data_IF_858192453272
#
_entry.id   IF_858192453272
#
_cell.length_a   1.000
_cell.length_b   1.000
_cell.length_c   1.000
_cell.angle_alpha   90.00
_cell.angle_beta   90.00
_cell.angle_gamma   90.00
#
_symmetry.space_group_name_H-M   'P 1'
#
loop_
_entity.id
_entity.type
_entity.pdbx_description
1 polymer ?
#
# COMPACT_ATOMS: atom_id res chain seq x y z
N UNK A 1 -4.81 -6.28 7.62
CA UNK A 1 -4.19 -6.11 9.07
C UNK A 1 -2.81 -5.26 9.09
N UNK A 2 -2.78 -3.77 9.71
CA UNK A 2 -2.28 -2.80 9.53
C UNK A 2 -0.47 -2.68 10.48
N UNK A 3 0.28 -2.48 9.71
CA UNK A 3 1.10 -2.17 10.35
C UNK A 3 2.08 -1.03 9.86
N UNK A 4 2.81 -0.24 11.11
CA UNK A 4 3.20 0.96 10.52
C UNK A 4 5.21 0.54 11.11
N UNK A 5 5.43 1.14 9.81
CA UNK A 5 6.76 0.94 9.56
C UNK A 5 7.52 2.33 9.56
N UNK A 6 8.70 2.09 10.52
CA UNK A 6 9.69 3.49 10.45
C UNK A 6 10.18 3.02 9.64
N UNK A 7 10.73 4.53 8.77
CA UNK A 7 11.63 3.95 7.88
C UNK A 7 13.05 5.59 7.15
N UNK A 8 14.24 5.38 8.02
CA UNK A 8 15.01 6.35 7.49
C UNK A 8 15.32 6.93 6.00
N UNK A 9 15.00 7.84 5.79
CA UNK A 9 15.40 8.02 4.60
C UNK A 9 16.37 8.10 3.81
N UNK A 10 17.67 7.90 4.68
CA UNK A 10 19.33 7.89 4.77
C UNK A 10 19.54 6.75 4.62
N UNK A 11 18.81 5.99 4.95
CA UNK A 11 18.76 4.36 4.52
C UNK A 11 18.17 3.75 3.31
N UNK A 12 18.75 2.85 2.51
CA UNK A 12 18.33 3.06 1.34
C UNK A 12 17.22 1.83 1.17
N UNK A 13 17.22 0.91 2.33
CA UNK A 13 16.70 -0.54 2.33
C UNK A 13 15.36 0.20 3.67
N UNK A 14 14.79 -1.01 3.46
CA UNK A 14 13.10 -1.30 4.08
C UNK A 14 12.99 -2.96 4.18
N UNK A 15 13.38 -2.69 5.78
CA UNK A 15 13.23 -4.28 6.25
C UNK A 15 11.09 -4.34 6.76
N UNK A 16 10.73 -5.61 6.59
CA UNK A 16 9.53 -6.04 6.44
C UNK A 16 9.57 -6.88 8.00
N UNK A 17 8.94 -6.77 8.80
CA UNK A 17 9.09 -7.35 10.01
C UNK A 17 8.27 -8.98 9.83
N UNK A 18 9.14 -9.13 10.62
CA UNK A 18 8.58 -11.45 10.31
C UNK A 18 7.16 -11.07 10.48
N UNK A 19 7.01 -10.62 11.72
CA UNK A 19 4.96 -11.09 11.89
C UNK A 19 4.33 -10.39 10.92
N UNK A 20 4.67 -9.68 9.93
CA UNK A 20 3.45 -9.12 8.75
C UNK A 20 4.18 -9.94 7.84
N UNK A 21 5.31 -10.70 7.56
CA UNK A 21 5.55 -11.82 6.79
C UNK A 21 4.93 -13.05 6.77
N UNK A 22 4.90 -13.41 8.46
CA UNK A 22 4.03 -14.64 8.92
C UNK A 22 2.44 -14.44 8.62
N UNK A 23 2.00 -13.75 9.01
CA UNK A 23 0.58 -12.98 8.92
C UNK A 23 0.31 -13.00 7.05
N UNK A 24 1.03 -12.13 6.21
CA UNK A 24 0.43 -12.48 5.01
C UNK A 24 0.90 -13.90 4.56
N UNK A 25 1.33 -14.50 4.86
CA UNK A 25 1.56 -15.92 4.27
C UNK A 25 3.09 -16.04 3.14
N UNK A 26 3.95 -14.85 3.58
CA UNK A 26 4.97 -14.84 2.55
C UNK A 26 6.30 -15.28 3.08
N UNK A 27 6.10 -16.07 4.39
CA UNK A 27 7.45 -16.04 5.34
C UNK A 27 8.06 -17.27 4.66
N UNK A 28 7.64 -18.18 3.79
CA UNK A 28 8.13 -19.26 3.13
C UNK A 28 8.14 -19.08 2.10
N UNK A 29 7.70 -18.09 1.26
CA UNK A 29 8.22 -17.85 -0.13
C UNK A 29 9.95 -17.16 -0.62
N UNK A 30 10.22 -17.85 -1.59
CA UNK A 30 11.43 -17.38 -2.16
C UNK A 30 11.21 -16.34 -3.27
N UNK A 31 10.24 -16.71 -3.65
CA UNK A 31 10.33 -16.08 -5.34
C UNK A 31 8.92 -15.15 -5.02
N UNK A 32 9.52 -13.45 -5.09
CA UNK A 32 8.43 -12.57 -4.61
C UNK A 32 8.47 -11.61 -5.71
N UNK A 33 7.69 -11.28 -6.46
CA UNK A 33 7.31 -9.30 -7.06
C UNK A 33 6.84 -8.49 -6.80
N UNK A 34 7.70 -7.67 -6.58
CA UNK A 34 6.96 -5.77 -6.09
C UNK A 34 6.76 -5.21 -7.41
N UNK A 35 5.61 -4.65 -6.61
CA UNK A 35 4.85 -3.68 -7.76
C UNK A 35 5.28 -2.35 -7.37
N UNK A 36 5.93 -1.53 -8.26
CA UNK A 36 5.80 0.05 -7.41
C UNK A 36 5.44 0.90 -8.55
N UNK A 37 4.57 1.68 -7.24
CA UNK A 37 4.30 3.08 -8.70
C UNK A 37 4.35 4.09 -7.49
N UNK A 38 4.44 5.27 -7.76
CA UNK A 38 4.26 6.83 -7.23
C UNK A 38 3.31 6.29 -5.84
N UNK A 39 3.92 6.60 -4.32
CA UNK A 39 3.38 6.63 -3.38
C UNK A 39 2.77 5.05 -2.88
N UNK A 40 3.28 4.03 -3.91
CA UNK A 40 2.65 2.98 -3.77
C UNK A 40 3.49 1.36 -3.78
N UNK A 41 4.04 0.98 -2.88
CA UNK A 41 4.09 -0.87 -3.47
C UNK A 41 3.41 -2.00 -2.49
N UNK A 42 3.45 -3.17 -3.71
CA UNK A 42 2.32 -4.10 -3.48
C UNK A 42 3.27 -5.32 -3.82
N UNK A 43 3.57 -5.78 -2.82
CA UNK A 43 4.51 -7.25 -2.82
C UNK A 43 3.69 -8.77 -2.73
N UNK A 44 3.80 -8.95 -3.54
CA UNK A 44 3.07 -10.48 -4.08
C UNK A 44 3.60 -12.02 -3.77
N UNK A 45 3.56 -13.44 -4.09
CA UNK A 45 4.49 -14.39 -4.31
C UNK A 45 4.49 -14.03 -6.14
N UNK A 46 5.60 -15.07 -6.44
CA UNK A 46 5.88 -14.78 -7.89
C UNK A 46 5.56 -15.94 -8.52
N UNK A 47 4.25 -16.56 -7.84
CA UNK A 47 3.41 -18.19 -8.63
C UNK A 47 2.32 -17.89 -7.29
N UNK A 48 1.34 -16.87 -7.50
CA UNK A 48 -0.40 -17.20 -6.40
C UNK A 48 -0.79 -18.32 -7.19
N UNK A 49 -1.40 -18.99 -6.02
CA UNK A 49 -2.68 -19.70 -5.96
C UNK A 49 -4.04 -18.93 -6.12
N UNK A 50 -5.51 -19.44 -7.16
CA UNK A 50 -5.86 -18.86 -7.16
C UNK A 50 -6.53 -18.02 -5.39
N UNK A 51 -6.38 -19.05 -4.44
CA UNK A 51 -6.93 -18.47 -3.19
C UNK A 51 -6.13 -17.21 -2.96
N UNK A 52 -4.66 -17.23 -2.89
CA UNK A 52 -3.80 -16.28 -2.47
C UNK A 52 -4.43 -14.75 -3.34
N UNK A 53 -4.75 -15.12 -4.58
CA UNK A 53 -5.23 -14.10 -5.75
C UNK A 53 -6.28 -13.45 -5.30
N UNK A 54 -7.60 -13.91 -4.31
CA UNK A 54 -8.76 -13.62 -3.77
C UNK A 54 -8.98 -12.96 -3.23
N UNK A 55 -7.86 -13.50 -1.93
CA UNK A 55 -7.47 -12.67 -0.82
C UNK A 55 -6.81 -11.37 -1.11
N UNK A 56 -5.79 -10.97 -1.86
CA UNK A 56 -5.23 -9.79 -2.60
C UNK A 56 -6.47 -8.82 -2.96
N UNK A 57 -7.31 -9.48 -3.96
CA UNK A 57 -8.39 -8.40 -4.25
C UNK A 57 -8.89 -8.29 -3.04
N UNK A 58 -9.49 -8.94 -2.34
CA UNK A 58 -10.08 -8.69 -0.88
C UNK A 58 -9.41 -7.69 -0.22
N UNK A 59 -8.42 -7.47 -0.23
CA UNK A 59 -7.67 -6.41 1.07
C UNK A 59 -7.37 -5.19 0.27
N UNK A 60 -7.15 -5.04 -0.98
CA UNK A 60 -7.57 -3.96 -1.67
C UNK A 60 -8.63 -3.21 -1.69
N UNK A 61 -9.80 -4.59 -1.83
CA UNK A 61 -11.04 -3.85 -1.86
C UNK A 61 -11.47 -3.26 -0.26
N UNK A 62 -10.88 -3.95 0.41
CA UNK A 62 -11.16 -3.40 2.13
C UNK A 62 -10.51 -2.37 2.37
N UNK A 63 -8.93 -2.03 1.57
CA UNK A 63 -8.39 -0.45 1.85
C UNK A 63 -8.47 0.71 1.03
N UNK A 64 -9.28 0.28 0.04
CA UNK A 64 -9.96 1.14 -1.20
C UNK A 64 -10.57 2.51 -0.18
N UNK A 65 -11.73 2.36 0.35
CA UNK A 65 -12.69 3.10 1.04
C UNK A 65 -11.93 4.07 2.17
N UNK A 66 -10.72 3.43 2.83
CA UNK A 66 -10.21 3.73 3.63
C UNK A 66 -9.24 5.65 2.91
N UNK A 67 -8.64 5.02 1.77
CA UNK A 67 -7.77 5.71 0.58
C UNK A 67 -8.88 6.88 -0.15
N UNK A 68 -9.58 6.58 -0.04
CA UNK A 68 -10.60 7.30 -0.49
C UNK A 68 -11.51 8.50 0.12
N UNK A 69 -11.05 8.01 1.81
CA UNK A 69 -11.83 8.95 3.01
C UNK A 69 -10.27 10.02 3.34
N UNK A 70 -9.18 9.51 2.83
CA UNK A 70 -8.08 10.28 2.44
C UNK A 70 -8.00 11.45 1.74
N UNK A 71 -8.28 11.14 0.82
CA UNK A 71 -7.93 11.82 -0.85
C UNK A 71 -9.44 12.61 -0.48
N UNK A 72 -10.52 12.63 0.14
CA UNK A 72 -12.00 13.27 0.23
C UNK A 72 -10.97 14.69 1.30
N UNK A 73 -10.67 13.82 2.50
CA UNK A 73 -10.20 15.04 3.10
C UNK A 73 -9.20 15.92 2.66
N UNK A 74 -8.20 15.52 2.15
CA UNK A 74 -7.32 16.46 1.79
C UNK A 74 -7.58 17.14 0.55
N UNK A 75 -8.71 16.63 -0.22
CA UNK A 75 -9.26 18.13 -1.03
C UNK A 75 -10.32 18.92 -0.40
N UNK A 76 -10.73 18.34 0.59
CA UNK A 76 -11.58 19.25 1.53
C UNK A 76 -10.26 20.04 2.30
N UNK A 77 -9.49 19.87 3.29
CA UNK A 77 -8.53 21.18 3.12
C UNK A 77 -7.95 21.99 2.22
N UNK A 78 -7.88 21.38 0.78
CA UNK A 78 -7.35 22.38 -0.08
C UNK A 78 -8.35 23.00 -0.63
N UNK A 79 -9.20 22.92 -0.51
CA UNK A 79 -10.49 23.95 -0.75
C UNK A 79 -10.49 24.96 -0.05
N UNK A 80 -10.63 24.55 1.39
CA UNK A 80 -10.48 25.52 2.54
C UNK A 80 -9.41 26.53 2.79
N UNK A 81 -8.26 25.82 2.06
CA UNK A 81 -6.99 26.88 2.01
C UNK A 81 -6.91 27.71 1.49
N UNK A 82 -8.14 27.72 0.36
CA UNK A 82 -8.07 28.30 -1.36
C UNK A 82 -7.08 27.90 -2.08
N UNK A 83 -6.23 26.73 -2.07
CA UNK A 83 -4.58 25.91 -2.65
C UNK A 83 -6.08 25.48 -4.11
N UNK A 84 -5.70 25.74 -5.29
CA UNK A 84 -6.35 25.23 -5.98
C UNK A 84 -4.98 24.00 -6.46
N UNK A 85 -4.76 23.55 -6.10
CA UNK A 85 -3.76 22.80 -6.79
C UNK A 85 -4.01 21.82 -7.62
N UNK A 86 -4.46 22.19 -8.65
CA UNK A 86 -4.37 21.48 -8.96
C UNK A 86 -4.47 20.94 -10.19
N UNK A 87 -4.38 20.29 -9.95
CA UNK A 87 -4.11 19.35 -10.67
C UNK A 87 -4.92 19.34 -11.46
N UNK A 88 -5.26 19.47 -11.35
CA UNK A 88 -5.48 18.79 -12.01
C UNK A 88 -5.47 18.78 -12.81
N UNK A 89 -5.38 18.50 -13.11
CA UNK A 89 -5.56 18.37 -13.80
C UNK A 89 -5.49 18.05 -14.64
N UNK A 90 -5.54 17.72 -14.30
CA UNK A 90 -6.30 17.92 -14.90
C UNK A 90 -5.83 17.75 -15.44
#
# INVERSE_FOLDING_TARGET
MKFHLNHDPANKTLTIHRAALQLSGLAGVSDLILHTDSGCVLLLPGDPTVAELLKTISLISAVAPQLISRLAERSQMALENGMTETTCGA
#
